data_IF_548016318637
#
_entry.id   IF_548016318637
#
_cell.length_a   1.000
_cell.length_b   1.000
_cell.length_c   1.000
_cell.angle_alpha   90.00
_cell.angle_beta   90.00
_cell.angle_gamma   90.00
#
_symmetry.space_group_name_H-M   'P 1'
#
loop_
_entity.id
_entity.type
_entity.pdbx_description
1 polymer ?
#
# COMPACT_ATOMS: atom_id res chain seq x y z
N UNK A 1 38.49 6.27 1.62
CA UNK A 1 37.17 6.46 2.19
C UNK A 1 36.09 7.31 1.34
N UNK A 2 35.38 6.45 0.33
CA UNK A 2 34.69 7.15 -0.08
C UNK A 2 32.95 7.03 0.14
N UNK A 3 32.53 8.51 0.77
CA UNK A 3 31.10 8.58 0.92
C UNK A 3 30.09 8.72 -0.11
N UNK A 4 29.61 7.85 -0.23
CA UNK A 4 28.54 7.55 -1.27
C UNK A 4 27.50 8.35 -0.31
N UNK A 5 26.90 9.04 -0.75
CA UNK A 5 25.33 9.23 -0.48
C UNK A 5 24.40 9.02 -0.68
N UNK A 6 23.48 7.88 0.16
CA UNK A 6 22.41 7.27 0.04
C UNK A 6 21.35 8.21 -0.31
N UNK A 7 20.81 8.30 -1.26
CA UNK A 7 19.77 8.83 -1.30
C UNK A 7 18.48 7.90 -0.82
N UNK A 8 17.83 8.66 0.22
CA UNK A 8 16.92 7.74 0.91
C UNK A 8 15.58 7.74 -0.11
N UNK A 9 15.67 7.23 -1.49
CA UNK A 9 14.44 7.05 -2.01
C UNK A 9 13.11 6.94 -0.82
N UNK A 10 11.85 7.72 -0.84
CA UNK A 10 10.96 7.64 0.09
C UNK A 10 10.20 6.97 -0.53
N UNK A 11 10.04 5.59 -0.47
CA UNK A 11 8.82 5.14 -0.53
C UNK A 11 7.77 5.56 0.16
N UNK A 12 6.47 6.13 -1.04
CA UNK A 12 5.20 6.63 -0.44
C UNK A 12 4.23 5.31 -0.63
N UNK A 13 3.90 4.89 1.22
CA UNK A 13 2.79 3.85 1.23
C UNK A 13 1.47 4.47 1.15
N UNK A 14 0.89 4.14 -0.68
CA UNK A 14 -0.18 4.50 -0.66
C UNK A 14 -1.27 4.20 0.11
N UNK A 15 -1.86 4.94 1.16
CA UNK A 15 -3.13 4.94 1.94
C UNK A 15 -4.11 5.48 1.59
N UNK A 16 -4.85 4.36 1.51
CA UNK A 16 -5.97 4.79 0.00
C UNK A 16 -7.19 5.45 1.48
N UNK A 17 -7.50 6.84 1.49
CA UNK A 17 -8.13 7.09 2.04
C UNK A 17 -9.09 7.34 1.41
N UNK A 18 -10.51 7.24 2.23
CA UNK A 18 -12.13 7.03 1.62
C UNK A 18 -12.45 8.40 1.61
N UNK A 19 -12.14 8.73 0.59
CA UNK A 19 -12.98 10.27 0.19
C UNK A 19 -14.96 10.41 0.95
N UNK A 20 -15.31 10.77 1.83
CA UNK A 20 -16.72 11.43 1.75
C UNK A 20 -17.03 12.65 1.79
N UNK A 21 -17.45 13.00 1.25
CA UNK A 21 -18.25 13.72 0.41
C UNK A 21 -19.23 14.93 2.14
N UNK A 22 -18.58 16.01 2.74
CA UNK A 22 -19.32 16.45 3.19
C UNK A 22 -19.45 17.98 2.58
N UNK A 23 -20.74 18.78 2.70
CA UNK A 23 -21.11 20.14 2.40
C UNK A 23 -19.66 20.72 3.00
N UNK A 24 -18.70 20.80 2.47
CA UNK A 24 -17.40 21.54 3.05
C UNK A 24 -16.93 22.70 1.75
N UNK A 25 -16.69 23.78 1.51
CA UNK A 25 -15.96 23.94 0.50
C UNK A 25 -14.97 23.29 0.23
N UNK A 26 -15.34 22.94 -1.73
CA UNK A 26 -14.12 22.37 -2.41
C UNK A 26 -12.79 22.42 -1.57
N UNK A 27 -11.94 20.88 -1.94
CA UNK A 27 -10.62 21.11 -0.88
C UNK A 27 -9.89 21.90 -2.02
N UNK A 28 -8.77 22.64 -0.57
CA UNK A 28 -7.41 23.56 -1.64
C UNK A 28 -7.04 22.61 -2.91
N UNK A 29 -6.76 23.38 -3.61
CA UNK A 29 -6.10 22.97 -4.70
C UNK A 29 -4.65 22.83 -4.80
N UNK A 30 -3.78 23.22 -3.68
CA UNK A 30 -2.80 22.87 -3.47
C UNK A 30 -2.32 22.37 -2.22
N UNK A 31 -1.68 22.02 -1.18
CA UNK A 31 -1.41 22.03 0.35
C UNK A 31 -0.07 21.25 0.81
N UNK A 32 0.77 21.48 0.94
CA UNK A 32 2.43 21.50 1.43
C UNK A 32 2.24 21.24 2.74
N UNK A 33 3.12 19.94 3.27
CA UNK A 33 3.30 19.84 4.72
C UNK A 33 3.99 19.01 4.57
N UNK A 34 3.94 18.09 6.00
CA UNK A 34 4.95 16.58 6.33
C UNK A 34 4.28 15.71 6.98
N UNK A 35 4.57 14.56 6.36
CA UNK A 35 3.87 13.72 7.18
C UNK A 35 5.13 12.30 8.12
N UNK A 36 4.52 11.90 9.07
CA UNK A 36 5.14 11.36 9.62
C UNK A 36 4.49 9.65 9.99
N UNK A 37 5.36 9.16 9.65
CA UNK A 37 4.36 7.58 10.18
C UNK A 37 5.59 6.83 10.24
N UNK A 38 4.32 5.64 11.33
CA UNK A 38 5.23 4.46 11.65
C UNK A 38 4.37 2.99 12.00
N UNK A 39 5.17 2.34 11.39
CA UNK A 39 4.30 0.67 11.24
C UNK A 39 4.94 -0.47 10.99
N UNK A 40 4.42 -1.19 11.29
CA UNK A 40 4.94 -2.45 12.01
C UNK A 40 4.19 -3.30 10.61
N UNK A 41 4.95 -3.62 9.84
CA UNK A 41 4.54 -4.82 9.13
C UNK A 41 5.24 -6.48 8.88
N UNK A 42 4.47 -7.04 8.57
CA UNK A 42 4.98 -8.86 8.16
C UNK A 42 5.84 -7.85 6.96
N UNK A 43 7.39 -9.02 7.22
CA UNK A 43 8.45 -8.61 6.50
C UNK A 43 7.86 -8.84 4.84
N UNK A 44 6.95 -10.16 4.84
CA UNK A 44 6.36 -10.61 3.22
C UNK A 44 5.04 -11.96 3.72
N UNK A 45 4.30 -11.65 3.28
CA UNK A 45 2.92 -12.49 3.49
C UNK A 45 3.36 -13.89 3.70
N UNK A 46 3.08 -14.78 5.12
CA UNK A 46 3.96 -16.05 5.47
C UNK A 46 4.89 -15.74 6.50
N UNK A 47 5.88 -14.66 6.68
CA UNK A 47 7.12 -14.33 7.33
C UNK A 47 6.58 -14.59 8.34
N UNK A 48 7.48 -14.86 9.26
CA UNK A 48 7.18 -14.69 11.05
C UNK A 48 7.74 -13.63 11.73
N UNK A 49 8.52 -12.53 11.05
CA UNK A 49 9.32 -11.68 11.56
C UNK A 49 8.48 -9.83 11.14
N UNK A 50 8.16 -9.48 11.92
CA UNK A 50 7.67 -7.83 11.66
C UNK A 50 8.95 -6.90 11.43
N UNK A 51 8.84 -6.17 10.63
CA UNK A 51 9.27 -5.16 10.14
C UNK A 51 8.93 -3.86 10.58
N UNK A 52 9.69 -2.84 11.60
CA UNK A 52 9.27 -1.88 11.97
C UNK A 52 9.79 -0.60 11.68
N UNK A 53 8.99 -0.04 11.11
CA UNK A 53 9.62 1.94 10.32
C UNK A 53 9.19 2.92 10.94
N UNK A 54 9.99 3.91 10.96
CA UNK A 54 9.68 5.08 11.52
C UNK A 54 9.83 6.01 10.36
N UNK A 55 9.05 7.05 9.39
CA UNK A 55 9.43 7.87 8.52
C UNK A 55 8.90 9.57 8.79
N UNK A 56 10.00 10.20 8.13
CA UNK A 56 9.01 11.65 8.27
C UNK A 56 9.73 12.17 6.86
N UNK A 57 8.63 12.57 6.10
CA UNK A 57 8.42 13.08 4.58
C UNK A 57 7.72 14.63 4.23
N UNK A 58 8.44 15.63 3.59
CA UNK A 58 7.85 16.20 2.65
C UNK A 58 6.64 16.21 2.13
N UNK A 59 5.36 16.64 1.93
CA UNK A 59 4.37 16.25 0.94
C UNK A 59 3.99 17.53 0.00
N UNK A 60 3.45 17.21 -0.87
CA UNK A 60 2.65 18.42 -1.74
C UNK A 60 1.84 17.24 -2.40
N UNK A 61 0.56 18.11 -1.84
CA UNK A 61 -0.73 17.79 -2.60
C UNK A 61 -1.15 18.53 -3.69
N UNK A 62 -1.50 18.37 -4.88
CA UNK A 62 -2.17 19.21 -5.92
C UNK A 62 -3.30 18.38 -6.52
N UNK A 63 -4.21 19.43 -7.05
CA UNK A 63 -5.66 18.37 -7.19
C UNK A 63 -6.29 19.64 -8.52
N UNK A 64 -5.27 19.25 -9.27
CA UNK A 64 -5.77 19.76 -10.67
C UNK A 64 -7.00 18.92 -11.47
N UNK A 65 -7.17 18.93 -12.48
CA UNK A 65 -8.07 18.18 -13.48
C UNK A 65 -7.91 17.24 -14.09
N UNK A 66 -6.64 17.04 -14.58
CA UNK A 66 -5.90 16.10 -15.41
C UNK A 66 -4.51 15.65 -14.64
N UNK A 67 -4.29 16.84 -13.96
CA UNK A 67 -3.17 15.76 -13.21
C UNK A 67 -3.22 15.83 -11.89
N UNK A 68 -2.99 14.73 -10.98
CA UNK A 68 -3.49 15.20 -9.45
C UNK A 68 -2.79 14.44 -8.70
N UNK A 69 -2.35 14.57 -7.81
CA UNK A 69 -1.29 14.10 -6.36
C UNK A 69 -2.21 14.49 -5.23
N UNK A 70 -2.84 13.34 -4.98
CA UNK A 70 -3.41 13.33 -3.82
C UNK A 70 -3.54 11.81 -3.09
N UNK A 71 -3.47 11.90 -1.45
CA UNK A 71 -3.82 10.79 -1.12
C UNK A 71 -3.02 9.47 -1.66
N UNK A 72 -2.20 9.07 -1.76
CA UNK A 72 -1.74 8.16 -2.60
C UNK A 72 -2.41 7.60 -4.17
N UNK A 73 -2.54 8.98 -4.24
CA UNK A 73 -2.78 8.92 -5.85
C UNK A 73 -2.11 10.09 -6.87
N UNK A 74 -1.01 9.38 -7.14
CA UNK A 74 0.15 9.87 -8.38
C UNK A 74 -0.40 9.30 -9.22
N UNK A 75 -1.28 10.21 -11.04
CA UNK A 75 -1.50 10.26 -11.77
C UNK A 75 -2.60 10.54 -12.71
N UNK A 76 -3.07 10.58 -13.62
CA UNK A 76 -3.76 10.85 -14.24
C UNK A 76 -4.97 10.16 -14.22
N UNK A 77 -6.08 10.95 -14.22
CA UNK A 77 -7.48 10.22 -14.45
C UNK A 77 -8.02 10.65 -15.79
N UNK A 78 -7.96 9.07 -16.00
CA UNK A 78 -8.24 8.85 -16.85
C UNK A 78 -10.20 8.87 -17.64
N UNK A 79 -10.55 8.46 -17.04
CA UNK A 79 -12.02 8.05 -17.08
C UNK A 79 -12.57 8.17 -15.37
N UNK A 80 -14.01 9.15 -15.39
CA UNK A 80 -14.72 9.45 -14.04
C UNK A 80 -15.92 9.07 -14.74
N UNK A 81 -17.04 8.87 -14.08
CA UNK A 81 -18.52 8.58 -14.18
C UNK A 81 -18.91 8.25 -12.81
N UNK A 82 -20.78 8.70 -12.21
CA UNK A 82 -20.71 8.25 -11.28
C UNK A 82 -20.46 6.71 -10.67
N UNK A 83 -20.63 6.12 -11.12
CA UNK A 83 -20.39 4.40 -11.21
C UNK A 83 -18.88 3.78 -11.29
N UNK A 84 -18.07 4.68 -11.77
CA UNK A 84 -17.13 3.67 -11.75
C UNK A 84 -15.34 5.03 -12.57
N UNK A 85 -14.51 5.06 -11.61
CA UNK A 85 -13.30 5.70 -12.10
C UNK A 85 -11.97 4.89 -12.38
N UNK A 86 -10.79 4.93 -13.58
CA UNK A 86 -10.15 4.49 -13.46
C UNK A 86 -9.16 5.86 -13.63
N UNK A 87 -7.98 5.37 -12.72
CA UNK A 87 -6.69 6.10 -12.28
C UNK A 87 -5.91 5.54 -11.98
N UNK A 88 -4.24 6.15 -12.30
CA UNK A 88 -3.04 5.13 -11.51
C UNK A 88 -3.06 5.46 -10.31
N UNK A 89 -2.90 4.14 -9.67
CA UNK A 89 -2.72 3.67 -8.55
C UNK A 89 -1.05 3.37 -7.92
N UNK A 90 -0.48 4.09 -7.13
CA UNK A 90 0.69 3.46 -6.17
C UNK A 90 0.61 2.68 -5.07
N UNK A 91 1.35 1.92 -5.01
CA UNK A 91 1.71 1.42 -3.68
C UNK A 91 3.13 0.79 -3.30
N UNK A 92 3.11 -0.12 -2.57
CA UNK A 92 4.45 -0.32 -1.93
C UNK A 92 5.07 -1.04 -0.89
N UNK A 93 5.67 -1.80 -0.50
CA UNK A 93 6.09 -2.43 0.41
C UNK A 93 7.85 -1.96 0.80
N UNK A 94 8.18 -1.93 2.33
CA UNK A 94 9.48 -1.80 2.76
C UNK A 94 10.63 -3.03 2.34
N UNK A 95 11.38 -2.64 2.12
CA UNK A 95 12.21 -3.74 1.91
C UNK A 95 12.95 -4.16 3.35
N UNK A 96 13.36 -5.54 3.62
CA UNK A 96 14.21 -5.95 4.87
C UNK A 96 15.46 -7.22 4.45
N UNK A 97 15.98 -6.49 5.15
CA UNK A 97 17.76 -7.16 4.99
C UNK A 97 17.28 -8.94 5.15
N UNK A 98 18.23 -10.01 5.04
CA UNK A 98 18.14 -10.74 5.07
C UNK A 98 18.66 -11.78 6.58
N UNK A 99 19.29 -10.65 6.75
CA UNK A 99 20.11 -10.90 8.43
C UNK A 99 19.06 -10.72 9.85
N UNK A 100 17.87 -10.24 9.11
CA UNK A 100 17.06 -9.83 10.14
C UNK A 100 15.45 -11.23 9.91
N UNK A 101 15.84 -11.83 9.08
CA UNK A 101 14.46 -12.54 8.37
C UNK A 101 15.42 -14.49 9.04
N UNK A 102 14.96 -14.93 9.77
CA UNK A 102 15.41 -16.36 9.98
C UNK A 102 15.37 -17.02 8.90
N UNK A 103 14.03 -17.20 8.20
CA UNK A 103 13.83 -18.29 7.48
C UNK A 103 14.49 -17.62 5.65
N UNK A 104 15.32 -16.22 5.65
CA UNK A 104 15.91 -15.81 4.62
C UNK A 104 17.38 -15.46 4.42
N UNK A 105 17.91 -16.21 5.92
CA UNK A 105 19.53 -15.66 6.19
C UNK A 105 19.98 -16.14 5.11
N UNK A 106 21.24 -15.65 4.62
CA UNK A 106 22.32 -15.81 3.72
C UNK A 106 21.45 -15.57 2.28
N UNK A 107 20.22 -15.15 2.18
CA UNK A 107 19.62 -15.09 0.40
C UNK A 107 20.06 -13.81 0.39
N UNK A 108 19.47 -12.89 -0.75
CA UNK A 108 19.42 -11.99 -1.16
C UNK A 108 18.61 -11.14 0.13
N UNK A 109 18.88 -9.73 -0.34
CA UNK A 109 17.45 -8.46 1.10
C UNK A 109 16.63 -8.56 -0.03
N UNK A 110 15.12 -8.37 0.72
CA UNK A 110 14.20 -7.83 0.16
C UNK A 110 14.32 -6.70 -0.23
N UNK A 111 14.24 -5.62 -1.01
CA UNK A 111 14.17 -4.27 -1.65
C UNK A 111 12.61 -3.86 -1.50
N UNK A 112 12.98 -2.25 -1.30
CA UNK A 112 12.06 -1.52 -1.55
C UNK A 112 11.36 -1.74 -2.21
N UNK A 113 9.80 -2.78 -2.18
CA UNK A 113 8.79 -2.31 -3.87
C UNK A 113 8.08 -0.95 -4.01
N UNK A 114 8.39 -0.76 -4.49
CA UNK A 114 7.19 0.13 -5.40
C UNK A 114 6.60 -0.15 -6.30
N UNK A 115 4.75 0.02 -6.35
CA UNK A 115 4.23 -0.54 -7.00
C UNK A 115 3.32 0.72 -8.01
N UNK A 116 2.75 0.37 -9.83
CA UNK A 116 2.12 1.24 -10.32
C UNK A 116 1.77 0.70 -11.88
N UNK A 117 0.35 1.19 -11.51
CA UNK A 117 -0.65 0.74 -12.54
C UNK A 117 -1.98 1.38 -12.50
N UNK A 118 -2.78 0.97 -13.41
CA UNK A 118 -3.92 0.90 -14.00
C UNK A 118 -4.81 0.65 -12.39
N UNK A 119 -5.54 0.87 -11.65
CA UNK A 119 -6.63 0.89 -11.02
C UNK A 119 -8.13 1.20 -11.90
N UNK A 120 -9.16 0.00 -11.65
CA UNK A 120 -10.25 0.44 -12.32
C UNK A 120 -11.03 0.80 -10.60
N UNK A 121 -11.87 1.59 -10.41
CA UNK A 121 -12.79 1.68 -8.88
C UNK A 121 -14.45 1.68 -9.17
N UNK A 122 -14.88 0.95 -8.91
CA UNK A 122 -16.33 0.56 -9.09
C UNK A 122 -17.08 0.92 -7.85
N UNK A 123 -17.90 2.43 -7.85
CA UNK A 123 -18.89 2.89 -6.86
C UNK A 123 -20.42 1.84 -6.70
N UNK A 124 -20.14 1.04 -5.76
CA UNK A 124 -21.43 0.15 -6.08
C UNK A 124 -22.76 0.28 -5.54
N UNK A 125 -22.86 1.14 -4.65
CA UNK A 125 -23.53 1.72 -4.02
C UNK A 125 -22.91 2.69 -3.36
N UNK A 126 -24.09 3.73 -2.74
CA UNK A 126 -23.95 4.79 -1.68
C UNK A 126 -25.00 4.37 -0.62
N UNK A 127 -25.10 4.29 0.41
CA UNK A 127 -25.87 3.84 1.33
C UNK A 127 -26.79 5.00 1.96
N UNK A 128 -27.61 4.73 2.92
CA UNK A 128 -28.25 5.84 4.08
C UNK A 128 -27.36 5.97 5.09
N UNK A 129 -27.16 7.59 4.97
CA UNK A 129 -26.33 7.80 6.20
C UNK A 129 -24.49 8.15 5.51
N UNK A 130 -24.48 8.02 4.39
CA UNK A 130 -23.12 8.30 3.59
C UNK A 130 -22.03 7.00 3.52
N UNK A 131 -22.78 5.99 4.12
CA UNK A 131 -21.93 4.74 3.55
C UNK A 131 -21.28 4.27 2.26
N UNK A 132 -20.72 3.60 2.06
CA UNK A 132 -20.47 3.65 0.31
C UNK A 132 -19.88 1.92 0.37
N UNK A 133 -20.39 1.41 -0.22
CA UNK A 133 -19.81 0.29 -1.20
C UNK A 133 -18.97 0.05 -2.40
N UNK A 134 -17.73 -0.39 -2.48
CA UNK A 134 -16.78 -0.07 -3.55
C UNK A 134 -15.85 -0.98 -3.89
N UNK A 135 -16.14 -1.62 -4.62
CA UNK A 135 -15.08 -2.36 -5.41
C UNK A 135 -13.61 -1.97 -6.39
N UNK A 136 -12.73 -2.13 -5.82
CA UNK A 136 -11.17 -2.08 -6.56
C UNK A 136 -10.45 -2.83 -7.25
N UNK A 137 -9.83 -2.47 -8.46
CA UNK A 137 -9.29 -3.63 -9.43
C UNK A 137 -7.98 -3.21 -9.26
N UNK A 138 -6.60 -3.06 -8.88
CA UNK A 138 -5.75 -2.52 -9.01
C UNK A 138 -4.93 -3.30 -9.83
N UNK A 139 -4.24 -3.32 -11.15
CA UNK A 139 -3.06 -4.08 -11.62
C UNK A 139 -1.76 -2.96 -11.81
N UNK A 140 -0.94 -3.64 -10.99
CA UNK A 140 0.22 -2.58 -11.00
C UNK A 140 1.57 -3.80 -11.17
N UNK A 141 2.41 -3.21 -12.17
CA UNK A 141 4.10 -2.94 -12.10
C UNK A 141 4.75 -3.28 -10.84
N UNK A 142 5.39 -4.24 -10.39
CA UNK A 142 6.35 -4.01 -9.02
C UNK A 142 7.97 -3.55 -9.79
N UNK A 143 8.50 -2.45 -8.58
CA UNK A 143 9.69 -2.56 -8.84
C UNK A 143 10.77 -2.25 -7.67
N UNK A 144 11.55 -2.61 -7.92
CA UNK A 144 12.88 -2.78 -6.34
C UNK A 144 13.98 -1.35 -6.51
N UNK A 145 13.46 -0.42 -6.06
CA UNK A 145 14.16 1.00 -5.44
C UNK A 145 15.51 0.86 -5.32
N UNK A 146 15.64 -0.12 -4.44
CA UNK A 146 17.21 -0.48 -3.93
C UNK A 146 17.77 -1.43 -5.54
N UNK A 147 17.75 -2.00 -5.99
CA UNK A 147 18.01 -2.54 -7.75
C UNK A 147 17.48 -1.83 -9.07
N UNK A 148 17.84 -0.45 -8.31
CA UNK A 148 17.69 0.59 -9.60
C UNK A 148 16.67 0.53 -10.44
N UNK A 149 15.33 0.46 -10.22
CA UNK A 149 14.48 -0.17 -10.31
C UNK A 149 14.10 -1.65 -11.20
N UNK A 150 15.09 -2.48 -11.16
CA UNK A 150 14.88 -3.76 -11.61
C UNK A 150 12.99 -4.01 -11.37
N UNK A 151 12.41 -4.66 -12.45
CA UNK A 151 11.30 -4.80 -12.45
C UNK A 151 11.24 -6.24 -11.93
N UNK A 152 10.27 -6.69 -10.56
CA UNK A 152 10.02 -7.95 -9.79
C UNK A 152 8.72 -8.30 -10.23
N UNK A 153 7.82 -8.02 -11.23
CA UNK A 153 6.81 -8.58 -11.53
C UNK A 153 5.54 -7.86 -11.64
N UNK A 154 4.57 -8.22 -11.86
CA UNK A 154 3.36 -7.79 -11.26
C UNK A 154 1.93 -8.30 -10.37
N UNK A 155 1.59 -7.63 -9.38
CA UNK A 155 0.76 -7.82 -9.03
C UNK A 155 -0.76 -7.24 -9.21
N UNK A 156 -1.96 -8.27 -8.63
CA UNK A 156 -3.62 -7.77 -8.87
C UNK A 156 -4.03 -7.97 -7.44
N UNK A 157 -4.82 -6.80 -6.89
CA UNK A 157 -5.42 -7.00 -5.50
C UNK A 157 -6.87 -6.34 -5.64
N UNK A 158 -7.60 -7.13 -6.24
CA UNK A 158 -9.09 -6.52 -6.38
C UNK A 158 -9.24 -6.80 -4.72
N UNK A 159 -9.75 -6.13 -4.31
CA UNK A 159 -10.52 -6.02 -3.04
C UNK A 159 -12.14 -5.39 -2.98
N UNK A 160 -13.31 -5.34 -2.21
CA UNK A 160 -14.33 -5.20 -1.34
C UNK A 160 -14.52 -4.41 -0.74
N UNK A 161 -14.89 -2.85 -0.18
CA UNK A 161 -14.52 -1.77 0.92
C UNK A 161 -15.66 -1.62 1.01
N UNK A 162 -16.35 -1.22 2.08
CA UNK A 162 -17.47 -0.57 2.98
C UNK A 162 -16.61 0.91 3.88
N UNK A 163 -16.76 1.57 3.64
CA UNK A 163 -16.34 2.80 3.95
C UNK A 163 -18.05 4.17 4.44
N UNK A 164 -17.44 4.45 5.92
CA UNK A 164 -18.79 5.81 6.65
C UNK A 164 -18.22 6.64 6.68
N UNK A 165 -18.44 7.97 6.72
CA UNK A 165 -18.48 8.93 7.26
C UNK A 165 -18.83 8.98 8.67
N UNK A 166 -18.72 9.84 9.80
CA UNK A 166 -19.14 9.97 11.02
C UNK A 166 -19.44 11.52 10.50
N UNK A 167 -20.04 12.00 11.34
CA UNK A 167 -20.47 13.51 11.91
C UNK A 167 -19.59 14.36 12.28
N UNK A 168 -18.96 13.77 13.77
CA UNK A 168 -17.71 14.53 14.21
C UNK A 168 -16.47 14.03 13.57
N UNK A 169 -16.24 13.88 12.34
CA UNK A 169 -14.99 13.96 11.69
C UNK A 169 -13.86 12.53 11.29
N UNK A 170 -14.73 11.66 12.11
CA UNK A 170 -13.83 10.60 11.92
C UNK A 170 -14.39 9.69 10.98
N UNK A 171 -13.90 9.19 10.00
CA UNK A 171 -14.10 8.35 8.74
C UNK A 171 -13.80 7.15 8.75
N UNK A 172 -14.27 5.69 8.85
CA UNK A 172 -14.04 4.41 8.84
C UNK A 172 -13.90 3.65 7.33
N UNK A 173 -12.89 2.71 7.50
CA UNK A 173 -13.29 1.60 6.33
C UNK A 173 -12.69 0.27 6.28
N UNK A 174 -13.39 -0.69 6.40
CA UNK A 174 -13.13 -2.23 6.29
C UNK A 174 -13.19 -2.90 5.08
N UNK A 175 -11.91 -3.40 4.45
CA UNK A 175 -11.71 -4.30 3.56
C UNK A 175 -11.51 -5.54 3.36
N UNK A 176 -12.36 -6.72 2.21
CA UNK A 176 -11.80 -7.96 2.16
C UNK A 176 -11.39 -7.97 0.49
N UNK A 177 -9.90 -8.74 0.71
CA UNK A 177 -9.58 -8.84 -0.88
C UNK A 177 -8.39 -10.16 -1.00
N UNK A 178 -7.61 -10.08 -2.29
CA UNK A 178 -7.10 -10.95 -2.64
C UNK A 178 -5.55 -10.29 -2.99
N UNK A 179 -4.62 -10.81 -3.06
CA UNK A 179 -3.27 -10.53 -3.62
C UNK A 179 -2.78 -11.76 -4.53
N UNK A 180 -2.64 -11.70 -5.88
CA UNK A 180 -2.18 -11.99 -6.88
C UNK A 180 -0.64 -11.96 -7.42
N UNK A 181 0.02 -12.66 -7.51
CA UNK A 181 1.13 -12.27 -8.17
C UNK A 181 1.56 -12.95 -8.88
N UNK A 182 2.31 -12.62 -10.25
CA UNK A 182 3.26 -13.24 -11.05
C UNK A 182 4.51 -14.48 -10.86
N UNK A 183 4.89 -15.32 -11.77
CA UNK A 183 5.61 -15.87 -11.18
C UNK A 183 7.16 -15.21 -10.49
N UNK A 184 7.71 -13.86 -11.62
CA UNK A 184 8.80 -13.56 -10.75
C UNK A 184 8.31 -12.67 -9.36
N UNK A 185 7.55 -11.82 -9.10
CA UNK A 185 6.68 -11.47 -7.98
C UNK A 185 6.90 -12.24 -6.67
N UNK A 186 6.25 -13.99 -6.76
CA UNK A 186 6.20 -14.89 -6.37
C UNK A 186 7.44 -15.18 -6.18
N UNK A 187 8.24 -15.66 -6.80
CA UNK A 187 9.51 -16.07 -6.81
C UNK A 187 10.70 -14.52 -6.01
N UNK A 188 10.41 -13.55 -5.95
CA UNK A 188 11.02 -12.79 -5.16
C UNK A 188 10.89 -13.20 -3.31
N UNK A 189 9.52 -13.72 -3.17
CA UNK A 189 8.93 -13.64 -1.40
C UNK A 189 9.16 -14.98 -1.25
N UNK A 190 9.15 -16.16 -2.39
CA UNK A 190 8.72 -17.75 -1.97
C UNK A 190 9.86 -18.82 -2.35
N UNK A 191 11.00 -17.54 -3.62
CA UNK A 191 11.56 -18.69 -4.00
C UNK A 191 12.87 -19.02 -3.47
N UNK A 192 13.63 -20.12 -3.78
CA UNK A 192 15.35 -20.66 -3.15
C UNK A 192 15.49 -20.99 -4.20
N UNK A 193 16.40 -20.51 -4.64
CA UNK A 193 17.60 -20.77 -5.54
C UNK A 193 18.52 -22.54 -4.60
N UNK A 194 18.70 -23.27 -5.82
CA UNK A 194 19.50 -24.15 -4.97
C UNK A 194 20.86 -23.83 -3.62
N UNK A 195 21.14 -22.84 -4.43
CA UNK A 195 22.92 -22.04 -3.77
C UNK A 195 22.36 -21.91 -2.66
N UNK A 196 20.82 -21.31 -2.43
CA UNK A 196 20.75 -21.17 -0.71
C UNK A 196 19.61 -22.35 -0.36
N UNK A 197 19.64 -23.56 -0.89
CA UNK A 197 18.98 -24.59 -0.31
C UNK A 197 20.34 -25.18 0.57
N UNK A 198 19.55 -25.91 1.65
CA UNK A 198 20.23 -26.79 2.85
C UNK A 198 19.30 -27.45 3.80
N UNK A 199 19.74 -28.11 5.05
CA UNK A 199 19.36 -28.69 5.68
C UNK A 199 17.94 -28.46 6.13
N UNK A 200 17.97 -27.26 6.42
CA UNK A 200 16.42 -26.18 7.17
C UNK A 200 15.61 -25.73 6.57
N UNK A 201 16.16 -25.90 5.00
CA UNK A 201 15.50 -24.90 3.53
C UNK A 201 15.21 -25.73 2.10
N UNK A 202 14.43 -26.23 1.78
CA UNK A 202 15.00 -27.21 0.67
C UNK A 202 14.91 -25.84 -0.62
N UNK A 203 15.51 -26.63 -1.74
CA UNK A 203 14.90 -25.74 -2.90
C UNK A 203 13.50 -25.37 -3.21
N UNK A 204 13.04 -24.42 -3.69
CA UNK A 204 11.59 -23.60 -3.96
C UNK A 204 11.39 -23.20 -5.26
N UNK A 205 10.64 -23.35 -6.54
CA UNK A 205 10.19 -22.83 -7.25
C UNK A 205 9.07 -22.32 -7.25
N UNK A 206 9.18 -21.13 -7.15
CA UNK A 206 7.64 -20.35 -7.12
C UNK A 206 7.00 -20.26 -8.02
N UNK A 207 5.78 -20.36 -7.84
CA UNK A 207 4.42 -20.24 -8.83
C UNK A 207 3.69 -19.10 -9.03
N UNK A 208 3.40 -18.58 -10.15
CA UNK A 208 2.01 -17.33 -10.09
C UNK A 208 0.74 -18.06 -9.45
N UNK A 209 0.07 -16.91 -8.64
CA UNK A 209 -1.06 -17.57 -8.09
C UNK A 209 -1.56 -16.45 -7.31
N UNK A 210 -2.55 -16.87 -6.37
CA UNK A 210 -2.86 -16.23 -5.06
C UNK A 210 -1.58 -16.45 -4.32
N UNK A 211 -1.31 -14.94 -3.89
CA UNK A 211 -0.36 -14.90 -2.86
C UNK A 211 -1.20 -14.86 -1.06
N UNK A 212 -1.88 -14.20 -1.38
CA UNK A 212 -2.60 -13.71 0.41
C UNK A 212 -3.79 -13.49 0.26
N UNK A 213 -4.78 -14.06 1.26
CA UNK A 213 -6.07 -12.90 1.37
C UNK A 213 -5.94 -12.38 2.26
N UNK A 214 -6.71 -10.98 1.77
CA UNK A 214 -6.15 -10.37 2.75
C UNK A 214 -7.88 -9.57 3.68
N UNK A 215 -7.75 -8.92 4.65
CA UNK A 215 -8.84 -8.31 5.52
C UNK A 215 -7.94 -7.12 6.08
N UNK A 216 -8.34 -5.58 5.74
CA UNK A 216 -7.92 -4.77 6.65
C UNK A 216 -9.20 -3.67 7.30
N UNK A 217 -8.60 -2.61 8.09
CA UNK A 217 -9.64 -1.84 8.42
C UNK A 217 -8.57 -0.39 8.38
N UNK A 218 -9.32 1.25 8.12
CA UNK A 218 -8.72 1.92 8.23
C UNK A 218 -10.11 2.99 8.57
N UNK A 219 -9.39 3.76 10.01
CA UNK A 219 -9.65 5.08 10.51
C UNK A 219 -8.72 6.46 10.36
N UNK A 220 -9.53 7.31 10.24
CA UNK A 220 -8.74 8.74 9.61
C UNK A 220 -10.19 9.88 10.54
N UNK A 221 -9.02 10.82 11.08
CA UNK A 221 -9.88 11.57 11.77
C UNK A 221 -8.90 13.28 11.47
N UNK A 222 -9.86 14.08 11.40
CA UNK A 222 -9.03 15.44 10.98
C UNK A 222 -9.14 16.09 12.17
N UNK A 223 -7.46 16.41 13.28
CA UNK A 223 -7.73 16.66 14.71
C UNK A 223 -7.95 18.02 14.43
N UNK A 224 -7.38 18.72 13.46
CA UNK A 224 -7.53 20.30 13.67
C UNK A 224 -7.56 21.05 12.14
N UNK A 225 -7.53 22.16 11.44
CA UNK A 225 -7.38 22.54 10.34
C UNK A 225 -6.51 21.72 9.16
N UNK A 226 -5.63 22.08 10.31
CA UNK A 226 -3.73 21.55 9.71
C UNK A 226 -3.41 20.24 10.34
N UNK A 227 -4.14 19.46 10.73
CA UNK A 227 -3.48 18.27 11.45
C UNK A 227 -4.40 17.52 11.22
N UNK A 228 -4.17 16.02 10.39
CA UNK A 228 -5.04 14.73 10.09
C UNK A 228 -4.00 13.71 10.44
N UNK A 229 -4.95 13.06 11.43
CA UNK A 229 -4.92 11.37 11.97
C UNK A 229 -5.21 10.43 10.89
N UNK A 230 -4.69 9.38 10.82
CA UNK A 230 -4.72 7.87 9.99
C UNK A 230 -4.20 7.08 10.93
N UNK A 231 -4.92 6.21 10.51
CA UNK A 231 -4.45 4.49 11.21
C UNK A 231 -5.09 3.02 10.02
N UNK A 232 -4.46 2.34 10.02
CA UNK A 232 -4.70 1.15 9.41
C UNK A 232 -4.13 0.05 10.37
N UNK A 233 -4.81 -1.08 10.34
CA UNK A 233 -4.69 -2.35 10.00
C UNK A 233 -4.72 -3.18 9.17
N UNK A 234 -3.78 -4.71 8.70
CA UNK A 234 -4.19 -5.18 7.75
C UNK A 234 -4.32 -7.16 8.26
N UNK A 235 -4.37 -7.87 8.22
CA UNK A 235 -4.15 -9.04 8.49
C UNK A 235 -4.12 -10.11 7.01
N UNK A 236 -2.83 -10.66 6.64
CA UNK A 236 -2.72 -11.60 5.42
C UNK A 236 -2.82 -12.79 5.85
N UNK A 237 -3.46 -13.20 5.13
CA UNK A 237 -3.25 -14.88 5.50
C UNK A 237 -3.06 -15.82 3.82
N UNK A 238 -1.93 -16.46 3.67
CA UNK A 238 -1.54 -17.65 2.97
C UNK A 238 -2.21 -18.83 2.77
N UNK A 239 -3.30 -18.90 3.27
CA UNK A 239 -4.00 -20.32 3.56
C UNK A 239 -4.87 -20.93 1.95
N UNK A 240 -4.39 -22.08 1.63
CA UNK A 240 -4.95 -22.02 -0.34
C UNK A 240 -4.04 -21.42 -0.83
N UNK A 241 -3.04 -20.48 -0.60
CA UNK A 241 -1.96 -19.40 -1.68
C UNK A 241 -0.74 -20.55 -2.38
N UNK A 242 -0.76 -20.43 -3.56
CA UNK A 242 -0.18 -20.82 -4.45
C UNK A 242 1.36 -21.51 -4.26
N UNK A 243 1.82 -20.59 -2.96
CA UNK A 243 2.84 -20.96 -2.35
C UNK A 243 3.10 -20.96 -1.26
N UNK A 244 2.03 -21.62 -0.35
CA UNK A 244 1.56 -21.71 0.70
C UNK A 244 2.60 -23.18 1.17
N UNK A 245 3.25 -24.11 0.22
CA UNK A 245 4.04 -24.65 0.63
C UNK A 245 5.98 -24.82 0.82
N UNK A 246 5.86 -23.61 -0.12
CA UNK A 246 6.96 -22.83 0.21
C UNK A 246 8.23 -22.63 1.66
N UNK A 247 9.71 -23.05 1.70
CA UNK A 247 10.10 -23.26 3.43
C UNK A 247 9.98 -21.91 3.68
N UNK A 248 9.89 -20.80 3.02
CA UNK A 248 10.01 -19.43 3.49
C UNK A 248 8.60 -19.06 4.15
N UNK A 249 7.17 -19.82 4.29
CA UNK A 249 6.15 -19.68 4.45
C UNK A 249 6.48 -20.42 6.19
N UNK A 250 6.48 -19.91 7.04
CA UNK A 250 6.78 -19.97 8.64
C UNK A 250 5.37 -19.83 9.27
N UNK A 251 4.28 -18.69 8.77
CA UNK A 251 3.13 -18.43 9.58
C UNK A 251 2.06 -18.26 8.28
N UNK A 252 0.93 -18.67 8.65
CA UNK A 252 -0.13 -18.90 7.58
C UNK A 252 -1.08 -17.55 7.88
N UNK A 253 -0.74 -16.70 8.65
CA UNK A 253 -1.26 -15.48 8.82
C UNK A 253 -0.79 -14.18 9.77
N UNK A 254 -0.83 -12.84 9.14
CA UNK A 254 -0.17 -12.38 9.38
C UNK A 254 -0.36 -10.91 9.82
N UNK A 255 -0.15 -10.39 10.88
CA UNK A 255 -0.92 -8.97 11.07
C UNK A 255 0.33 -7.65 10.56
N UNK A 256 -0.22 -6.42 9.83
CA UNK A 256 0.40 -5.58 9.96
C UNK A 256 -0.28 -4.38 10.46
N UNK A 257 0.39 -2.83 10.95
CA UNK A 257 -0.84 -1.66 11.30
C UNK A 257 0.67 -0.91 10.89
N UNK A 258 -0.40 0.51 11.46
CA UNK A 258 0.59 1.46 11.43
C UNK A 258 -0.06 2.77 11.51
N UNK A 259 0.52 3.76 11.61
CA UNK A 259 0.00 5.17 12.16
C UNK A 259 0.25 6.39 11.21
N UNK A 260 -0.19 7.39 10.28
CA UNK A 260 0.18 8.37 10.03
C UNK A 260 -0.42 9.83 10.58
N UNK A 261 0.84 11.02 11.22
CA UNK A 261 -0.03 12.15 11.41
C UNK A 261 0.72 13.02 9.67
N UNK A 262 0.02 13.66 9.50
CA UNK A 262 -0.21 14.76 8.25
C UNK A 262 -0.25 16.15 8.97
N UNK A 263 0.64 16.96 8.88
CA UNK A 263 0.56 18.58 9.71
C UNK A 263 1.09 19.03 8.04
N UNK A 264 -0.35 20.15 7.60
CA UNK A 264 -0.40 21.37 6.76
C UNK A 264 0.29 22.56 7.36
N UNK A 265 1.29 22.84 6.21
CA UNK A 265 1.84 23.78 6.31
C UNK A 265 1.19 25.21 5.69
N UNK A 266 1.37 24.87 4.75
CA UNK A 266 0.38 25.91 3.42
C UNK A 266 -0.63 24.87 2.57
N UNK A 267 -2.04 26.15 2.47
CA UNK A 267 -2.74 25.80 1.33
C UNK A 267 -2.90 26.66 0.77
N UNK A 268 -3.74 26.41 -0.90
CA UNK A 268 -4.30 27.35 -2.02
C UNK A 268 -5.25 28.31 -1.30
N UNK A 269 -5.61 29.14 -1.00
CA UNK A 269 -6.93 29.57 -1.44
C UNK A 269 -7.61 29.24 -2.30
N UNK A 270 -7.37 29.38 -3.89
CA UNK A 270 -7.81 28.70 -4.56
C UNK A 270 -8.50 27.30 -4.23
N UNK A 271 -9.76 26.69 -4.70
CA UNK A 271 -10.13 25.80 -4.40
C UNK A 271 -10.35 24.51 -5.59
N UNK A 272 -10.21 23.08 -5.51
CA UNK A 272 -10.53 22.06 -6.55
C UNK A 272 -11.10 22.28 -7.00
N UNK A 273 -11.55 22.26 -8.58
CA UNK A 273 -12.75 21.97 -9.16
C UNK A 273 -13.11 20.50 -9.45
N UNK A 274 -14.07 20.19 -8.92
CA UNK A 274 -14.72 18.66 -9.26
C UNK A 274 -15.07 17.85 -10.19
#
# INVERSE_FOLDING_TARGET
>A
MHFHPRLAAACVCAVVFPCAAQQSSAPPLWEIGAVGLVASQQAYPGANQQINRGLALPFLIYRGDVFRVDRGNLGIRAVKTPEFEIDIGVGGSFGSSSRQLDARRGMPDLGTLVEVGPRLKWNIAQLDGGARVRAEFPLRGVFDLDDRLASKGAVFEPELSFGQRESEGWSYAAAVGAVWGDRRLASTFYGVAPAYAGASRSAYTAASGMIAWRLSATVSRKLSQDIRLFGYARTDSVQGAANAASPLVLRKNGVSAGMVLAYTWKQSEARATD
#
